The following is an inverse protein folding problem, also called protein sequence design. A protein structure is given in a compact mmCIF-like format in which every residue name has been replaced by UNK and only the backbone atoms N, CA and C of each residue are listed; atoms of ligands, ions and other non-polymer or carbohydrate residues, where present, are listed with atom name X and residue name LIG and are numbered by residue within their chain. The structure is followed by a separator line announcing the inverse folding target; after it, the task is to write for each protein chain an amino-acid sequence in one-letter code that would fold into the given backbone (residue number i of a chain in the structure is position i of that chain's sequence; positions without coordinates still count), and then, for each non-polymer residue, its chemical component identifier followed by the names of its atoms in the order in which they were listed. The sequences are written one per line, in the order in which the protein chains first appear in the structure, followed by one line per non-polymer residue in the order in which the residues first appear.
data_IF_343039596299
#
_entry.id   IF_343039596299
#
_cell.length_a   1.000
_cell.length_b   1.000
_cell.length_c   1.000
_cell.angle_alpha   90.00
_cell.angle_beta   90.00
_cell.angle_gamma   90.00
#
_symmetry.space_group_name_H-M   'P 1'
#
loop_
_entity.id
_entity.type
_entity.pdbx_description
1 polymer ?
#
# COMPACT_ATOMS: atom_id res chain seq x y z
N UNK A 1 81.60 63.01 -19.87
CA UNK A 1 82.25 62.69 -21.38
C UNK A 1 80.15 62.14 -21.51
N UNK A 2 79.91 62.68 -22.91
CA UNK A 2 79.42 62.52 -23.97
C UNK A 2 79.19 61.21 -24.15
N UNK A 3 78.31 60.47 -25.01
CA UNK A 3 77.46 61.46 -26.30
C UNK A 3 76.23 60.82 -27.06
N UNK A 4 75.06 61.53 -26.85
CA UNK A 4 73.89 61.76 -28.11
C UNK A 4 73.49 60.39 -28.57
N UNK A 5 72.02 60.29 -29.42
CA UNK A 5 71.72 59.90 -30.40
C UNK A 5 70.15 59.10 -30.45
N UNK A 6 69.30 60.24 -30.42
CA UNK A 6 68.51 60.94 -31.24
C UNK A 6 68.02 59.48 -32.42
N UNK A 7 66.53 59.70 -32.19
CA UNK A 7 64.94 59.68 -32.84
C UNK A 7 64.93 58.08 -33.45
N UNK A 8 63.75 57.83 -33.46
CA UNK A 8 62.62 58.28 -34.21
C UNK A 8 61.54 57.10 -34.17
N UNK A 9 60.27 58.00 -34.31
CA UNK A 9 58.71 57.20 -34.89
C UNK A 9 58.14 56.26 -34.71
N UNK A 10 57.69 55.97 -34.15
CA UNK A 10 56.19 56.59 -34.73
C UNK A 10 55.30 55.33 -35.29
N UNK A 11 54.51 54.23 -34.64
CA UNK A 11 53.49 53.61 -34.59
C UNK A 11 52.41 53.93 -33.53
N UNK A 12 50.85 54.05 -34.48
CA UNK A 12 49.73 54.25 -33.57
C UNK A 12 49.05 53.00 -32.94
N UNK A 13 48.76 53.35 -32.05
CA UNK A 13 48.57 52.22 -31.03
C UNK A 13 47.05 52.28 -31.54
N UNK A 14 46.19 50.96 -31.64
CA UNK A 14 44.79 50.77 -32.07
C UNK A 14 44.32 50.07 -30.69
N UNK A 15 43.31 51.60 -30.38
CA UNK A 15 42.71 50.61 -28.90
C UNK A 15 41.35 49.66 -29.39
N UNK A 16 41.78 48.59 -29.40
CA UNK A 16 40.89 47.23 -28.87
C UNK A 16 39.97 47.36 -27.89
N UNK A 17 38.29 47.69 -28.11
CA UNK A 17 37.36 47.80 -26.90
C UNK A 17 37.22 46.00 -26.83
N UNK A 18 37.76 46.03 -25.30
CA UNK A 18 37.00 44.56 -25.59
C UNK A 18 35.89 44.59 -24.28
N UNK A 19 34.75 44.54 -25.21
CA UNK A 19 33.34 44.41 -24.81
C UNK A 19 33.30 43.22 -23.98
N UNK A 20 33.28 43.12 -22.76
CA UNK A 20 33.08 42.20 -21.74
C UNK A 20 31.68 41.99 -21.37
N UNK A 21 31.01 41.06 -22.79
CA UNK A 21 29.31 40.50 -22.17
C UNK A 21 29.55 39.87 -20.49
N UNK A 22 29.23 40.58 -19.10
CA UNK A 22 28.75 40.13 -18.10
C UNK A 22 27.13 39.38 -18.97
N UNK A 23 26.94 38.26 -18.91
CA UNK A 23 26.73 37.15 -19.02
C UNK A 23 25.74 37.26 -17.45
N UNK A 24 24.60 37.83 -17.11
CA UNK A 24 24.12 38.28 -15.90
C UNK A 24 23.34 36.74 -15.57
N UNK A 25 24.28 35.84 -14.74
CA UNK A 25 23.39 34.49 -14.72
C UNK A 25 22.21 34.64 -13.74
N UNK A 26 21.11 35.04 -14.31
CA UNK A 26 19.90 35.34 -13.10
C UNK A 26 20.05 33.57 -12.19
N UNK A 27 19.53 33.93 -11.22
CA UNK A 27 19.41 32.81 -10.24
C UNK A 27 17.91 32.22 -10.72
N UNK A 28 18.33 30.66 -11.57
CA UNK A 28 17.13 30.40 -11.58
C UNK A 28 16.44 29.64 -10.28
N UNK A 29 15.74 30.79 -9.53
CA UNK A 29 15.15 29.99 -8.10
C UNK A 29 14.51 28.25 -8.89
N UNK A 30 15.04 27.65 -8.76
CA UNK A 30 14.19 26.46 -8.53
C UNK A 30 13.29 26.50 -7.67
N UNK A 31 12.11 27.22 -7.86
CA UNK A 31 10.97 26.90 -6.92
C UNK A 31 11.27 25.97 -6.39
N UNK A 32 11.18 26.02 -4.75
CA UNK A 32 10.66 24.74 -4.00
C UNK A 32 9.45 23.87 -4.20
N UNK A 33 9.30 23.05 -4.68
CA UNK A 33 7.88 23.00 -4.64
C UNK A 33 7.56 22.73 -2.83
N UNK A 34 6.49 23.94 -2.92
CA UNK A 34 6.13 23.52 -1.16
C UNK A 34 4.99 22.56 -0.85
N UNK A 35 5.86 21.83 -0.31
CA UNK A 35 5.07 20.82 0.61
C UNK A 35 3.64 21.31 0.43
N UNK A 36 2.49 20.49 -0.13
CA UNK A 36 1.25 20.86 0.94
C UNK A 36 1.12 20.95 2.05
N UNK A 37 0.61 21.79 2.86
CA UNK A 37 0.00 22.03 4.34
C UNK A 37 -0.29 20.98 4.93
N UNK A 38 -0.15 20.19 6.11
CA UNK A 38 -0.49 19.34 6.66
C UNK A 38 -1.97 19.10 7.39
N UNK A 39 -2.55 17.76 6.77
CA UNK A 39 -4.31 18.48 7.24
C UNK A 39 -4.03 18.56 9.07
N UNK A 40 -5.20 19.39 9.17
CA UNK A 40 -5.87 19.72 10.47
C UNK A 40 -6.26 17.99 10.95
N UNK A 41 -5.70 17.69 12.09
CA UNK A 41 -6.65 16.81 12.61
C UNK A 41 -6.23 16.52 14.30
N UNK A 42 -6.86 15.87 15.24
CA UNK A 42 -6.68 16.29 16.84
C UNK A 42 -6.42 14.73 17.13
N UNK A 43 -6.17 13.79 16.80
CA UNK A 43 -5.83 12.37 17.00
C UNK A 43 -4.13 12.97 17.60
N UNK A 44 -3.81 11.75 18.79
CA UNK A 44 -2.57 12.27 19.19
C UNK A 44 -1.39 11.52 18.33
N UNK A 45 -1.86 10.59 17.99
CA UNK A 45 -1.07 9.79 16.40
C UNK A 45 -2.15 9.45 15.42
N UNK A 46 -1.43 9.88 14.02
CA UNK A 46 -2.27 9.69 12.95
C UNK A 46 -1.11 9.07 11.84
N UNK A 47 -1.84 8.21 10.90
CA UNK A 47 -0.75 8.09 9.63
C UNK A 47 -2.06 8.09 8.38
N UNK A 48 -1.36 8.13 7.47
CA UNK A 48 -2.22 7.87 6.07
C UNK A 48 -1.18 7.19 5.14
N UNK A 49 -1.55 5.93 4.69
CA UNK A 49 -0.95 5.30 3.14
C UNK A 49 -1.58 5.19 2.35
N UNK A 50 -0.60 5.08 1.44
CA UNK A 50 -1.34 4.33 -0.12
C UNK A 50 -1.18 2.91 -0.08
N UNK A 51 -1.71 2.03 -0.32
CA UNK A 51 -2.24 1.30 -0.06
C UNK A 51 -1.48 0.10 -0.87
N UNK A 52 -1.06 1.15 -2.11
CA UNK A 52 -0.61 -0.03 -3.87
C UNK A 52 0.69 -0.13 -3.37
N UNK A 53 1.28 0.88 -3.09
CA UNK A 53 2.88 1.77 -2.92
C UNK A 53 3.24 1.18 -1.64
N UNK A 54 2.46 1.49 -0.39
CA UNK A 54 2.85 1.21 0.56
C UNK A 54 3.65 2.53 1.51
N UNK A 55 3.28 3.71 0.50
CA UNK A 55 4.21 5.10 0.57
C UNK A 55 3.32 5.67 2.25
N UNK A 56 3.97 5.78 3.11
CA UNK A 56 2.91 6.58 3.71
C UNK A 56 3.46 7.90 3.52
N UNK A 57 1.85 8.95 3.65
CA UNK A 57 1.38 10.14 2.60
C UNK A 57 1.90 11.20 3.74
N UNK A 58 1.47 10.99 5.65
CA UNK A 58 1.09 11.86 6.12
C UNK A 58 1.36 11.05 7.32
N UNK A 59 1.89 11.65 8.30
CA UNK A 59 2.63 10.88 9.72
C UNK A 59 2.60 12.11 10.64
N UNK A 60 1.90 11.92 11.64
CA UNK A 60 2.19 12.58 13.30
C UNK A 60 1.88 11.33 14.23
N UNK A 61 3.15 11.69 14.85
CA UNK A 61 3.75 10.67 15.85
C UNK A 61 3.48 9.63 15.68
N UNK A 62 3.84 9.07 14.45
CA UNK A 62 3.12 8.09 13.92
C UNK A 62 4.20 6.48 14.41
N UNK A 63 5.36 6.90 14.63
CA UNK A 63 5.95 5.91 15.47
C UNK A 63 5.96 5.13 16.67
N UNK A 64 5.38 6.38 17.51
CA UNK A 64 4.78 6.47 18.85
C UNK A 64 4.35 5.05 19.21
N UNK A 65 4.50 4.21 20.30
CA UNK A 65 3.73 3.39 20.66
C UNK A 65 2.38 3.24 21.52
N UNK A 66 1.55 2.95 21.05
CA UNK A 66 -0.10 3.30 21.62
C UNK A 66 -0.69 2.01 22.13
N UNK A 67 -1.82 2.43 22.36
CA UNK A 67 -2.96 1.24 22.87
C UNK A 67 -3.70 1.94 21.46
N UNK A 68 -4.06 0.40 21.06
CA UNK A 68 -4.68 0.50 19.68
C UNK A 68 -6.07 0.03 19.90
N UNK A 69 -6.50 -1.14 21.59
CA UNK A 69 -7.74 -1.35 21.28
C UNK A 69 -8.05 -1.83 20.38
N UNK A 70 -9.54 -2.43 20.09
CA UNK A 70 -9.61 -3.22 18.63
C UNK A 70 -9.35 -2.81 17.43
N UNK A 71 -8.74 -2.56 17.23
CA UNK A 71 -7.75 -2.13 15.67
C UNK A 71 -6.92 -3.16 15.83
N UNK A 72 -6.76 -4.20 16.95
CA UNK A 72 -5.66 -5.66 17.10
C UNK A 72 -6.33 -6.19 16.25
N UNK A 73 -8.03 -6.09 15.95
CA UNK A 73 -8.16 -7.22 15.19
C UNK A 73 -8.40 -7.51 13.66
N UNK A 74 -7.76 -6.47 12.90
CA UNK A 74 -6.82 -6.49 11.79
C UNK A 74 -5.95 -7.56 11.59
N UNK A 75 -4.98 -7.59 12.23
CA UNK A 75 -3.89 -8.43 12.69
C UNK A 75 -4.18 -10.03 13.10
N UNK A 76 -5.42 -9.95 14.22
CA UNK A 76 -6.36 -11.36 14.07
C UNK A 76 -7.16 -12.09 12.98
N UNK A 77 -7.60 -11.10 12.09
CA UNK A 77 -8.31 -11.18 10.87
C UNK A 77 -7.28 -11.60 9.96
N UNK A 78 -6.14 -11.91 9.74
CA UNK A 78 -5.29 -11.41 8.44
C UNK A 78 -4.63 -13.11 8.74
N UNK A 79 -4.11 -13.20 9.58
CA UNK A 79 -3.03 -13.89 10.22
C UNK A 79 -4.91 -15.04 10.05
N UNK A 80 -5.65 -15.25 10.58
CA UNK A 80 -6.82 -16.51 10.70
C UNK A 80 -7.11 -16.78 9.20
N UNK A 81 -6.97 -15.90 8.43
CA UNK A 81 -7.29 -15.62 6.94
C UNK A 81 -5.88 -16.40 6.71
N UNK A 82 -4.82 -16.59 6.57
CA UNK A 82 -3.77 -16.83 6.31
C UNK A 82 -3.27 -18.36 6.41
N UNK A 83 -3.84 -18.42 7.86
CA UNK A 83 -3.25 -19.70 8.64
C UNK A 83 -4.53 -20.86 8.88
N UNK A 84 -5.68 -20.54 8.60
CA UNK A 84 -6.69 -21.29 8.67
C UNK A 84 -7.48 -21.79 7.70
N UNK A 85 -8.89 -22.73 7.63
CA UNK A 85 -9.80 -22.76 6.19
C UNK A 85 -11.08 -22.18 6.77
N UNK A 86 -11.63 -21.41 6.05
CA UNK A 86 -12.82 -20.33 6.18
C UNK A 86 -13.62 -21.28 6.16
N UNK A 87 -13.53 -22.41 5.78
CA UNK A 87 -15.24 -23.17 6.10
C UNK A 87 -14.68 -23.79 7.12
N UNK A 88 -13.90 -24.20 7.98
CA UNK A 88 -13.76 -24.55 9.39
C UNK A 88 -15.07 -24.25 10.44
N UNK A 89 -15.32 -25.25 10.71
CA UNK A 89 -16.41 -25.34 12.00
C UNK A 89 -15.90 -25.25 13.03
N UNK A 90 -15.76 -23.93 13.20
CA UNK A 90 -15.20 -23.71 15.09
C UNK A 90 -16.42 -23.73 15.95
N UNK A 91 -16.08 -24.61 17.34
CA UNK A 91 -16.79 -25.08 18.20
C UNK A 91 -16.68 -23.72 19.40
N UNK A 92 -17.53 -22.83 19.88
CA UNK A 92 -17.00 -21.57 20.50
C UNK A 92 -16.80 -22.07 22.10
N UNK A 93 -15.23 -22.10 22.72
CA UNK A 93 -15.17 -22.56 23.81
C UNK A 93 -16.20 -21.63 24.96
N UNK A 94 -16.20 -22.49 26.25
CA UNK A 94 -16.70 -21.65 27.43
C UNK A 94 -15.37 -20.21 27.54
N UNK A 95 -14.36 -20.21 27.59
CA UNK A 95 -13.42 -19.30 27.79
C UNK A 95 -13.63 -18.19 26.34
N UNK A 96 -13.76 -18.71 25.22
CA UNK A 96 -13.83 -17.81 24.24
C UNK A 96 -15.37 -16.77 24.20
N UNK A 97 -16.59 -17.56 25.01
CA UNK A 97 -17.91 -16.97 25.51
C UNK A 97 -17.99 -16.14 26.51
N UNK A 98 -17.41 -16.67 27.32
CA UNK A 98 -16.88 -15.60 28.76
C UNK A 98 -16.17 -14.40 28.53
N UNK A 99 -15.64 -13.87 27.34
CA UNK A 99 -15.19 -12.84 26.85
C UNK A 99 -16.10 -11.37 27.34
N UNK A 100 -14.88 -10.49 27.95
CA UNK A 100 -15.56 -9.50 28.10
C UNK A 100 -15.63 -8.14 27.37
N UNK A 101 -16.48 -6.84 27.43
CA UNK A 101 -16.32 -6.09 26.09
C UNK A 101 -17.24 -6.17 25.53
N UNK A 102 -16.97 -5.57 23.60
CA UNK A 102 -17.59 -6.14 22.71
C UNK A 102 -18.01 -7.46 22.53
N UNK A 103 -19.24 -8.00 22.18
CA UNK A 103 -19.25 -9.47 21.89
C UNK A 103 -20.81 -9.93 20.84
N UNK A 104 -20.49 -10.82 20.21
CA UNK A 104 -21.68 -11.51 18.98
C UNK A 104 -22.45 -12.44 20.24
N UNK A 105 -22.33 -12.52 21.34
CA UNK A 105 -23.38 -13.13 22.45
C UNK A 105 -23.06 -14.92 22.36
N UNK A 106 -21.66 -15.08 21.60
CA UNK A 106 -21.58 -16.75 21.16
C UNK A 106 -22.03 -17.59 22.55
N UNK A 107 -22.24 -19.00 22.74
CA UNK A 107 -22.87 -19.42 23.29
C UNK A 107 -21.35 -20.51 24.16
N UNK A 108 -21.06 -21.26 24.43
CA UNK A 108 -20.70 -22.45 24.68
C UNK A 108 -20.74 -23.69 24.39
N UNK A 109 -19.87 -24.04 23.35
CA UNK A 109 -20.20 -25.13 22.19
C UNK A 109 -21.09 -24.93 20.66
N UNK A 110 -21.39 -23.70 21.00
CA UNK A 110 -21.73 -22.71 19.53
C UNK A 110 -20.89 -22.90 18.60
N UNK A 111 -21.52 -23.57 17.29
CA UNK A 111 -20.60 -24.02 15.86
C UNK A 111 -21.13 -22.73 14.71
N UNK A 112 -19.65 -22.19 14.55
CA UNK A 112 -19.96 -21.36 13.46
C UNK A 112 -18.86 -21.70 12.02
N UNK A 113 -18.85 -21.24 11.31
CA UNK A 113 -18.19 -21.35 10.41
C UNK A 113 -16.73 -19.93 11.05
N UNK A 114 -15.15 -20.82 10.67
CA UNK A 114 -13.93 -19.25 10.56
C UNK A 114 -14.50 -17.88 9.75
N UNK A 115 -15.08 -18.82 8.43
CA UNK A 115 -15.73 -17.28 7.92
C UNK A 115 -16.72 -16.06 8.50
N UNK A 116 -17.77 -16.76 8.77
CA UNK A 116 -18.51 -16.35 9.71
C UNK A 116 -18.48 -14.94 10.96
N UNK A 117 -17.44 -15.97 11.87
CA UNK A 117 -16.24 -15.37 12.80
C UNK A 117 -15.73 -14.58 12.64
N UNK A 118 -15.08 -14.44 11.22
CA UNK A 118 -14.61 -13.31 10.95
C UNK A 118 -14.98 -11.56 10.64
N UNK A 119 -16.37 -12.13 9.90
CA UNK A 119 -17.09 -11.23 9.77
C UNK A 119 -17.75 -10.37 11.08
N UNK A 120 -18.29 -11.14 11.80
CA UNK A 120 -18.26 -10.99 13.23
C UNK A 120 -17.35 -10.25 14.13
N UNK A 121 -16.07 -11.05 14.23
CA UNK A 121 -14.93 -10.30 14.59
C UNK A 121 -14.94 -8.75 13.81
N UNK A 122 -14.77 -8.32 12.53
CA UNK A 122 -14.96 -7.40 11.88
C UNK A 122 -15.99 -6.06 12.07
N UNK A 123 -16.94 -6.65 11.79
CA UNK A 123 -18.60 -5.86 11.87
C UNK A 123 -18.84 -4.97 13.24
N UNK A 124 -18.53 -6.30 14.44
CA UNK A 124 -19.40 -6.46 15.81
C UNK A 124 -18.17 -6.32 16.32
N UNK A 125 -17.36 -6.22 16.21
CA UNK A 125 -15.55 -5.91 17.60
C UNK A 125 -15.88 -7.05 18.23
N UNK A 126 -16.78 -8.42 18.32
CA UNK A 126 -16.37 -9.38 19.25
C UNK A 126 -15.24 -9.53 19.50
N UNK A 127 -15.36 -9.95 20.70
CA UNK A 127 -14.14 -10.34 21.60
C UNK A 127 -14.38 -11.53 21.64
N UNK A 128 -15.26 -12.33 21.78
CA UNK A 128 -15.84 -13.89 22.11
C UNK A 128 -15.56 -14.30 20.24
N UNK A 129 -15.40 -13.71 19.55
CA UNK A 129 -15.38 -13.98 18.23
C UNK A 129 -13.72 -14.10 18.18
N UNK A 130 -13.13 -13.49 18.40
CA UNK A 130 -11.61 -12.88 18.51
C UNK A 130 -10.78 -14.51 19.55
N UNK A 131 -11.18 -14.57 20.23
CA UNK A 131 -10.59 -16.10 20.90
C UNK A 131 -11.19 -17.08 20.75
N UNK A 132 -12.47 -16.98 20.33
CA UNK A 132 -12.59 -18.73 19.41
C UNK A 132 -11.78 -18.68 18.13
N UNK A 133 -11.60 -18.04 17.35
CA UNK A 133 -10.54 -17.74 16.41
C UNK A 133 -9.56 -18.24 16.64
N UNK A 134 -8.63 -17.51 17.59
CA UNK A 134 -7.29 -18.01 18.55
C UNK A 134 -7.19 -19.15 18.75
N UNK A 135 -7.97 -19.61 19.25
CA UNK A 135 -8.47 -21.07 20.19
C UNK A 135 -8.35 -21.76 18.94
N UNK A 136 -8.91 -21.91 17.99
CA UNK A 136 -9.00 -22.40 16.65
C UNK A 136 -7.75 -22.72 15.24
N UNK A 137 -7.22 -21.49 15.23
CA UNK A 137 -6.30 -21.62 14.24
C UNK A 137 -4.99 -21.60 15.23
N UNK A 138 -4.83 -21.31 15.76
CA UNK A 138 -3.49 -21.13 17.09
C UNK A 138 -3.05 -22.29 17.76
N UNK A 139 -4.54 -23.30 17.76
CA UNK A 139 -4.58 -24.45 18.54
C UNK A 139 -4.09 -24.47 20.29
N UNK A 140 -4.20 -22.46 20.46
CA UNK A 140 -4.57 -21.92 21.64
C UNK A 140 -4.17 -20.64 21.74
N UNK A 141 -4.96 -19.56 22.57
CA UNK A 141 -4.36 -17.92 22.55
C UNK A 141 -3.05 -17.71 22.65
N UNK A 142 -2.36 -18.79 23.04
CA UNK A 142 -0.91 -17.71 22.75
C UNK A 142 -0.10 -18.34 22.05
N UNK A 143 -0.63 -19.77 21.40
CA UNK A 143 -0.20 -19.93 19.99
C UNK A 143 -0.24 -19.33 18.94
N UNK A 144 -1.76 -18.84 18.63
CA UNK A 144 -2.07 -17.50 17.70
C UNK A 144 -1.22 -16.12 18.24
N UNK A 145 -1.23 -15.79 19.42
CA UNK A 145 -0.45 -14.49 19.52
C UNK A 145 0.71 -14.65 19.49
N UNK A 146 1.58 -15.97 19.46
CA UNK A 146 3.05 -16.19 18.93
C UNK A 146 2.74 -15.80 17.37
N UNK A 147 1.67 -16.46 16.68
CA UNK A 147 1.87 -15.72 15.68
C UNK A 147 1.10 -14.47 14.86
N UNK A 148 0.54 -13.78 15.65
CA UNK A 148 0.43 -12.70 15.20
C UNK A 148 1.58 -11.66 15.72
N UNK A 149 2.70 -12.32 16.70
CA UNK A 149 4.06 -11.42 16.09
C UNK A 149 4.64 -11.73 15.39
N UNK A 150 5.05 -12.99 15.04
CA UNK A 150 5.39 -13.82 14.15
C UNK A 150 5.16 -12.56 12.31
N UNK A 151 3.99 -12.84 12.17
CA UNK A 151 3.42 -11.53 11.65
C UNK A 151 4.27 -10.22 11.72
N UNK A 152 4.14 -9.24 13.04
CA UNK A 152 4.74 -8.15 13.33
C UNK A 152 5.78 -8.20 12.60
N UNK A 153 6.68 -9.06 12.78
CA UNK A 153 8.38 -9.56 12.72
C UNK A 153 8.69 -9.43 11.18
N UNK A 154 7.54 -10.21 10.17
CA UNK A 154 7.82 -10.84 8.93
C UNK A 154 7.23 -9.43 8.27
N UNK A 155 6.90 -8.42 8.64
CA UNK A 155 6.25 -6.89 8.40
C UNK A 155 7.28 -6.35 8.62
N UNK A 156 8.07 -6.04 9.34
CA UNK A 156 8.88 -5.29 10.28
C UNK A 156 7.97 -4.20 10.78
N UNK A 157 6.99 -4.80 11.80
CA UNK A 157 6.32 -3.67 12.51
C UNK A 157 6.62 -3.65 13.35
N UNK A 158 7.93 -2.66 13.90
CA UNK A 158 9.00 -2.35 14.79
C UNK A 158 8.23 -1.95 16.11
N UNK A 159 7.55 -0.73 16.19
CA UNK A 159 6.50 -0.58 17.10
C UNK A 159 5.51 -1.57 17.86
N UNK A 160 5.84 -2.56 17.67
CA UNK A 160 4.77 -3.32 17.51
C UNK A 160 4.60 -4.45 18.94
N UNK A 161 3.62 -4.60 19.39
CA UNK A 161 3.87 -6.37 20.29
C UNK A 161 2.46 -6.06 20.51
N UNK A 162 2.26 -8.02 20.31
CA UNK A 162 1.05 -8.12 20.49
C UNK A 162 0.44 -9.50 21.57
N UNK A 163 -0.60 -9.08 22.74
CA UNK A 163 -0.37 -9.55 23.88
C UNK A 163 -1.91 -10.55 23.48
N UNK A 164 -2.75 -10.04 22.97
CA UNK A 164 -3.51 -10.78 23.15
C UNK A 164 -4.51 -10.89 21.89
N UNK A 165 -5.67 -11.72 21.10
CA UNK A 165 -6.25 -11.64 19.36
C UNK A 165 -7.34 -10.44 19.73
N UNK A 166 -7.91 -9.69 20.79
CA UNK A 166 -9.00 -9.15 20.71
C UNK A 166 -8.40 -7.23 20.92
N UNK A 167 -7.56 -6.96 22.02
CA UNK A 167 -7.03 -5.95 21.84
C UNK A 167 -7.69 -4.84 23.25
N UNK A 168 -8.30 -5.82 24.26
CA UNK A 168 -8.01 -5.54 25.39
C UNK A 168 -6.85 -5.00 26.25
N UNK A 169 -6.83 -3.90 26.96
CA UNK A 169 -5.26 -3.29 27.43
C UNK A 169 -4.72 -4.71 28.08
N UNK A 170 -3.76 -4.28 28.07
CA UNK A 170 -2.38 -5.00 28.39
C UNK A 170 -1.01 -4.65 28.82
N UNK A 171 -0.31 -3.96 29.46
CA UNK A 171 0.93 -3.48 29.55
C UNK A 171 1.79 -3.52 28.30
N UNK A 172 2.01 -4.82 27.87
CA UNK A 172 2.70 -5.25 26.73
C UNK A 172 1.98 -5.08 25.30
N UNK A 173 0.48 -4.71 25.52
CA UNK A 173 -0.06 -4.60 23.98
C UNK A 173 -0.01 -3.19 23.75
N UNK A 174 0.53 -2.93 22.41
CA UNK A 174 1.00 -2.01 21.48
C UNK A 174 1.35 -1.84 20.40
N UNK A 175 0.78 -0.93 19.34
CA UNK A 175 1.50 -0.49 17.56
C UNK A 175 1.48 1.05 18.15
N UNK A 176 2.26 1.57 16.82
CA UNK A 176 2.36 3.01 16.34
C UNK A 176 1.55 3.01 14.95
N UNK A 177 1.35 3.97 15.06
CA UNK A 177 -0.05 4.16 13.99
C UNK A 177 0.81 4.18 12.70
N UNK A 178 2.15 4.58 11.99
CA UNK A 178 2.61 3.76 10.64
C UNK A 178 2.40 2.56 10.71
N UNK A 179 3.06 1.75 11.61
CA UNK A 179 3.03 0.16 11.70
C UNK A 179 1.36 -0.56 11.59
N UNK A 180 0.63 0.39 12.23
CA UNK A 180 -1.16 0.00 12.12
C UNK A 180 -1.51 0.48 10.05
N UNK A 181 -1.02 1.51 9.33
CA UNK A 181 -0.59 1.82 8.40
C UNK A 181 -0.51 0.56 7.66
N UNK A 182 0.69 0.09 7.99
CA UNK A 182 1.42 -0.66 7.09
C UNK A 182 1.17 -2.05 7.29
N UNK A 183 0.55 -2.78 8.19
CA UNK A 183 -0.09 -3.54 8.23
C UNK A 183 -1.78 -3.56 8.09
N UNK A 184 -2.36 -2.71 7.86
CA UNK A 184 -3.80 -2.43 6.96
C UNK A 184 -3.80 -2.41 5.16
N UNK A 185 -2.19 -1.71 5.37
CA UNK A 185 -1.94 -1.94 3.68
C UNK A 185 -2.01 -3.10 3.09
N UNK A 186 -1.17 -4.05 3.98
CA UNK A 186 -1.08 -5.51 3.74
C UNK A 186 -2.50 -6.24 3.89
N UNK A 187 -3.24 -6.03 5.02
CA UNK A 187 -4.31 -6.87 4.98
C UNK A 187 -5.15 -6.29 3.64
N UNK A 188 -5.57 -5.06 2.80
CA UNK A 188 -6.55 -4.86 1.87
C UNK A 188 -5.70 -5.19 0.59
N UNK A 189 -4.34 -6.09 0.69
CA UNK A 189 -4.27 -6.67 -0.55
C UNK A 189 -5.29 -7.89 -0.90
N UNK A 190 -5.54 -8.59 0.79
CA UNK A 190 -6.39 -9.81 0.08
C UNK A 190 -7.46 -9.61 0.07
N UNK A 191 -8.10 -10.28 -0.90
CA UNK A 191 -9.25 -10.34 -1.13
C UNK A 191 -10.36 -10.84 0.03
N UNK A 192 -10.05 -11.57 0.63
CA UNK A 192 -11.01 -11.64 1.57
C UNK A 192 -11.19 -11.03 2.57
N UNK A 193 -10.49 -10.48 2.77
CA UNK A 193 -10.39 -9.50 3.89
C UNK A 193 -10.84 -8.19 3.85
N UNK A 194 -10.65 -7.60 2.35
CA UNK A 194 -11.45 -7.04 1.94
C UNK A 194 -13.03 -6.59 1.84
N UNK A 195 -13.49 -8.13 1.27
CA UNK A 195 -14.29 -8.49 1.01
C UNK A 195 -15.58 -8.07 2.82
N UNK A 196 -14.62 -8.52 3.60
CA UNK A 196 -15.14 -8.59 5.09
C UNK A 196 -15.31 -7.13 5.39
N UNK A 197 -14.17 -6.50 5.39
CA UNK A 197 -14.23 -5.28 5.79
C UNK A 197 -15.18 -3.86 5.02
N UNK A 198 -15.42 -3.92 3.66
CA UNK A 198 -16.37 -3.34 3.16
C UNK A 198 -17.55 -3.37 3.12
N UNK A 199 -17.97 -5.18 4.11
CA UNK A 199 -19.47 -5.32 4.17
C UNK A 199 -20.07 -4.39 5.01
N UNK A 200 -21.26 -4.17 4.63
CA UNK A 200 -21.82 -3.15 5.73
C UNK A 200 -23.23 -3.80 6.74
N UNK A 201 -23.50 -5.25 6.26
CA UNK A 201 -24.45 -5.99 6.82
C UNK A 201 -24.32 -7.11 6.63
N UNK A 202 -23.91 -7.85 7.49
CA UNK A 202 -23.98 -9.52 7.39
C UNK A 202 -25.22 -10.22 8.39
N UNK A 203 -25.61 -11.05 7.43
CA UNK A 203 -26.55 -12.40 8.40
C UNK A 203 -25.64 -13.64 8.05
N UNK A 204 -26.01 -14.43 9.22
CA UNK A 204 -25.37 -15.42 9.72
C UNK A 204 -26.28 -16.10 10.40
N UNK A 205 -26.08 -17.75 10.56
CA UNK A 205 -27.21 -18.97 11.05
C UNK A 205 -26.86 -18.40 12.59
N UNK A 206 -27.96 -18.52 13.38
CA UNK A 206 -28.35 -18.53 14.66
C UNK A 206 -28.57 -19.76 15.45
N UNK A 207 -28.02 -21.26 15.64
CA UNK A 207 -28.62 -21.78 15.76
C UNK A 207 -29.54 -22.56 17.22
N UNK A 208 -29.91 -21.11 17.74
CA UNK A 208 -30.10 -20.42 19.28
C UNK A 208 -31.88 -20.15 18.97
N UNK A 209 -31.48 -19.54 18.00
CA UNK A 209 -32.64 -18.69 17.89
C UNK A 209 -33.58 -19.07 16.61
N UNK A 210 -35.16 -18.64 16.14
CA UNK A 210 -35.65 -19.27 15.41
C UNK A 210 -35.04 -17.84 14.02
N UNK A 211 -34.43 -16.81 14.75
CA UNK A 211 -33.78 -16.03 13.67
C UNK A 211 -32.34 -16.03 13.52
N UNK A 212 -31.63 -15.47 12.15
CA UNK A 212 -30.00 -15.26 12.05
C UNK A 212 -29.66 -14.11 13.01
N UNK A 213 -28.48 -14.32 13.38
CA UNK A 213 -27.74 -12.87 13.20
C UNK A 213 -27.62 -11.87 12.35
N UNK A 214 -27.85 -10.64 12.76
CA UNK A 214 -27.70 -9.82 12.03
C UNK A 214 -26.85 -8.78 12.50
N UNK A 215 -25.81 -8.58 11.19
CA UNK A 215 -24.34 -7.73 11.79
C UNK A 215 -24.32 -6.70 11.49
N UNK A 216 -24.59 -5.56 11.68
CA UNK A 216 -24.69 -3.92 11.08
C UNK A 216 -23.10 -3.84 11.33
N UNK A 217 -22.22 -3.35 10.48
CA UNK A 217 -21.08 -2.62 10.39
C UNK A 217 -20.75 -1.34 11.36
N UNK A 218 -19.70 -1.18 12.59
CA UNK A 218 -19.92 -0.40 13.47
C UNK A 218 -18.72 0.99 12.69
N UNK A 219 -18.56 0.69 11.22
CA UNK A 219 -17.46 1.75 11.02
C UNK A 219 -18.62 2.60 9.93
N UNK A 220 -19.15 3.85 10.22
CA UNK A 220 -19.62 4.43 9.58
C UNK A 220 -19.39 5.24 9.01
N UNK A 221 -18.02 5.05 8.75
CA UNK A 221 -17.34 5.78 7.41
C UNK A 221 -17.89 5.01 5.56
N UNK A 222 -18.10 3.97 6.01
CA UNK A 222 -18.90 3.21 4.66
C UNK A 222 -20.25 3.66 4.31
N UNK A 223 -20.94 4.96 4.98
CA UNK A 223 -21.84 5.32 4.77
C UNK A 223 -21.44 7.07 4.84
N UNK A 224 -20.66 7.80 5.33
CA UNK A 224 -20.27 9.05 5.42
C UNK A 224 -19.25 9.51 4.75
N UNK A 225 -18.42 8.49 3.49
CA UNK A 225 -17.65 9.19 3.14
C UNK A 225 -17.72 8.22 1.64
N UNK A 226 -17.43 8.88 0.59
CA UNK A 226 -17.68 8.25 -1.16
C UNK A 226 -15.91 7.50 -1.22
N UNK A 227 -16.63 6.58 -1.71
CA UNK A 227 -15.39 5.25 -1.77
C UNK A 227 -15.00 4.60 -0.12
N UNK A 228 -15.71 4.99 0.97
CA UNK A 228 -14.89 4.05 1.65
C UNK A 228 -15.57 2.75 1.59
N UNK A 229 -14.25 1.53 1.73
CA UNK A 229 -14.79 0.48 1.74
C UNK A 229 -13.68 -0.33 3.34
N UNK A 230 -13.78 0.20 3.74
CA UNK A 230 -12.84 -0.57 5.39
C UNK A 230 -12.70 0.52 6.70
N UNK A 231 -12.07 0.03 7.72
CA UNK A 231 -11.93 -1.00 8.27
C UNK A 231 -12.53 -1.60 9.45
N UNK A 232 -11.71 -0.35 10.55
CA UNK A 232 -12.35 -1.12 12.13
C UNK A 232 -12.28 -0.10 12.92
N UNK A 233 -12.93 0.01 13.77
CA UNK A 233 -13.05 1.16 14.83
C UNK A 233 -12.60 -0.19 16.45
N UNK A 234 -12.46 1.27 17.42
CA UNK A 234 -11.64 0.77 18.30
C UNK A 234 -11.81 1.89 19.82
N UNK A 235 -12.22 1.26 21.01
CA UNK A 235 -12.27 1.84 22.20
C UNK A 235 -11.82 1.22 23.27
N UNK A 236 -10.89 1.70 24.13
CA UNK A 236 -10.69 1.08 25.38
C UNK A 236 -10.65 2.09 25.93
N UNK A 237 -10.61 2.23 27.59
CA UNK A 237 -10.34 3.48 28.58
C UNK A 237 -9.32 4.09 28.35
N UNK A 238 -7.90 2.89 28.19
CA UNK A 238 -6.91 3.87 27.59
C UNK A 238 -6.41 4.10 26.57
N UNK A 239 -6.61 3.28 25.41
CA UNK A 239 -6.67 4.12 24.11
C UNK A 239 -7.50 5.58 23.82
N UNK A 240 -8.47 5.43 24.14
CA UNK A 240 -9.32 6.39 23.72
C UNK A 240 -10.34 5.60 22.37
N UNK A 241 -10.92 6.80 21.63
CA UNK A 241 -11.01 6.08 20.13
C UNK A 241 -9.95 6.29 19.28
N UNK A 242 -10.20 5.37 18.71
CA UNK A 242 -9.23 4.74 17.75
C UNK A 242 -9.84 4.10 16.50
N UNK A 243 -9.43 4.62 15.41
CA UNK A 243 -10.29 3.96 13.68
C UNK A 243 -9.08 4.36 12.35
N UNK A 244 -9.29 2.85 11.86
CA UNK A 244 -8.66 2.54 10.84
C UNK A 244 -9.91 2.49 9.85
N UNK A 245 -9.70 3.67 8.89
CA UNK A 245 -10.70 3.75 7.55
C UNK A 245 -10.04 3.42 6.30
N UNK A 246 -10.14 2.62 5.36
CA UNK A 246 -9.68 2.76 3.67
C UNK A 246 -10.58 3.84 2.89
N UNK A 247 -10.58 3.77 1.75
CA UNK A 247 -11.30 4.37 0.71
C UNK A 247 -10.69 4.42 -0.39
N UNK A 248 -11.12 3.84 -1.45
CA UNK A 248 -10.82 3.90 -3.14
C UNK A 248 -11.43 4.88 -3.98
N UNK A 249 -11.17 5.95 -5.22
CA UNK A 249 -10.84 6.53 -6.15
C UNK A 249 -10.06 6.70 -6.94
N UNK A 250 -10.83 6.55 -7.90
CA UNK A 250 -10.04 6.33 -9.38
C UNK A 250 -8.59 5.49 -9.71
N UNK A 251 -9.03 3.94 -8.97
CA UNK A 251 -8.09 3.01 -8.63
C UNK A 251 -7.34 3.34 -7.53
N UNK A 252 -7.37 4.33 -6.85
CA UNK A 252 -6.18 4.36 -5.86
C UNK A 252 -7.01 4.18 -4.67
N UNK A 253 -6.45 3.53 -3.68
CA UNK A 253 -6.97 3.32 -2.44
C UNK A 253 -5.87 3.92 -1.16
N UNK A 254 -6.08 4.46 -0.50
CA UNK A 254 -5.87 5.45 1.03
C UNK A 254 -6.54 4.47 2.22
N UNK A 255 -5.69 4.30 3.00
CA UNK A 255 -6.10 4.08 4.38
C UNK A 255 -5.64 5.48 5.72
N UNK A 256 -6.11 5.56 6.38
CA UNK A 256 -5.81 6.65 7.14
C UNK A 256 -6.04 5.78 8.65
N UNK A 257 -5.13 6.13 9.66
CA UNK A 257 -5.19 5.67 11.14
C UNK A 257 -5.49 7.23 11.78
N UNK A 258 -6.00 7.08 12.90
CA UNK A 258 -6.10 7.63 14.37
C UNK A 258 -6.16 7.12 15.36
N UNK A 259 -5.20 7.52 16.32
CA UNK A 259 -5.28 7.01 17.74
C UNK A 259 -5.57 7.97 18.59
N UNK A 260 -6.33 7.87 19.40
CA UNK A 260 -6.83 8.39 20.54
C UNK A 260 -7.67 9.81 20.24
N UNK A 261 -8.03 10.10 19.39
CA UNK A 261 -8.95 10.75 18.55
C UNK A 261 -10.28 11.08 19.20
N UNK A 262 -10.56 12.41 19.37
CA UNK A 262 -11.92 12.35 19.61
C UNK A 262 -12.75 12.80 18.23
N UNK A 263 -12.33 13.12 17.22
CA UNK A 263 -12.75 13.41 16.36
C UNK A 263 -12.68 12.82 14.90
N UNK A 264 -12.59 11.66 14.75
CA UNK A 264 -11.81 10.79 14.12
C UNK A 264 -12.46 10.63 13.21
N UNK A 265 -14.09 10.69 13.14
CA UNK A 265 -14.81 10.84 11.71
C UNK A 265 -14.60 12.13 10.69
N UNK A 266 -14.41 13.37 11.26
CA UNK A 266 -13.88 14.46 10.52
C UNK A 266 -12.75 14.19 10.35
N UNK A 267 -11.48 13.49 11.34
CA UNK A 267 -10.22 14.06 10.81
C UNK A 267 -10.03 12.65 9.76
N UNK A 268 -10.47 11.23 9.86
CA UNK A 268 -10.33 10.71 8.52
C UNK A 268 -10.79 11.15 7.46
N UNK A 269 -11.76 11.72 7.25
CA UNK A 269 -12.39 12.62 5.73
C UNK A 269 -11.20 13.77 5.73
N UNK A 270 -10.54 14.53 6.05
CA UNK A 270 -9.71 15.22 5.91
C UNK A 270 -8.23 14.64 5.34
N UNK A 271 -7.67 13.78 6.16
CA UNK A 271 -6.73 12.72 5.67
C UNK A 271 -7.17 12.01 4.95
N UNK A 272 -7.93 11.70 4.19
CA UNK A 272 -8.09 10.65 3.14
C UNK A 272 -7.91 11.98 1.69
N UNK A 273 -9.26 12.98 2.31
CA UNK A 273 -9.30 14.21 1.06
C UNK A 273 -7.89 14.55 0.68
N UNK A 274 -6.85 14.93 1.51
CA UNK A 274 -5.75 15.77 1.77
C UNK A 274 -4.74 14.13 0.74
N UNK A 275 -4.48 13.07 0.85
CA UNK A 275 -3.88 12.45 -0.01
C UNK A 275 -4.60 11.84 -1.03
N UNK A 276 -5.46 11.93 -1.69
CA UNK A 276 -6.45 12.15 -2.99
C UNK A 276 -5.60 13.44 -3.72
N UNK A 277 -6.09 14.09 -2.88
CA UNK A 277 -5.69 15.76 -3.42
C UNK A 277 -4.48 16.18 -3.91
N UNK A 278 -3.74 15.63 -3.06
CA UNK A 278 -1.63 15.83 -3.00
C UNK A 278 -1.16 14.63 -3.39
N UNK A 279 -1.54 13.67 -3.11
CA UNK A 279 -0.74 12.56 -3.93
C UNK A 279 -1.78 11.84 -4.67
N UNK A 280 -1.72 12.02 -5.79
CA UNK A 280 -2.67 11.31 -7.30
C UNK A 280 -1.69 9.86 -7.70
N UNK A 281 -2.25 8.40 -8.15
CA UNK A 281 -1.59 7.68 -8.22
C UNK A 281 -1.40 7.96 -9.50
N UNK A 282 -0.12 7.54 -10.19
CA UNK A 282 0.04 8.01 -11.58
C UNK A 282 0.98 7.23 -12.12
N UNK A 283 0.73 6.72 -13.23
CA UNK A 283 1.35 5.44 -13.68
C UNK A 283 2.97 5.44 -13.98
N UNK A 284 3.75 4.58 -13.46
CA UNK A 284 5.56 5.48 -13.98
C UNK A 284 5.91 4.55 -15.58
N UNK A 285 5.37 3.10 -15.03
CA UNK A 285 5.43 2.14 -16.33
C UNK A 285 4.62 1.01 -16.45
N UNK A 286 4.00 0.89 -17.56
CA UNK A 286 3.08 -0.23 -17.71
C UNK A 286 3.75 -1.65 -18.04
N UNK A 287 2.84 -2.51 -17.57
CA UNK A 287 3.17 -3.88 -18.08
C UNK A 287 3.45 -4.45 -19.50
N UNK A 288 4.58 -4.83 -20.03
CA UNK A 288 4.53 -4.55 -21.14
C UNK A 288 5.19 -3.42 -22.09
N UNK A 289 5.64 -2.62 -21.42
CA UNK A 289 6.23 -1.60 -21.58
C UNK A 289 7.51 -1.88 -21.42
N UNK A 290 8.88 -1.30 -22.41
CA UNK A 290 9.92 -1.56 -22.89
C UNK A 290 10.71 -0.53 -22.15
N UNK A 291 11.24 -1.17 -20.88
CA UNK A 291 12.16 -0.14 -20.20
C UNK A 291 13.34 0.57 -20.97
N UNK A 292 13.45 1.61 -20.63
CA UNK A 292 14.49 2.24 -21.19
C UNK A 292 15.96 2.13 -21.63
N UNK A 293 16.46 2.03 -23.05
CA UNK A 293 17.83 1.43 -23.70
C UNK A 293 17.69 0.12 -23.53
N UNK A 294 16.94 -0.94 -23.29
CA UNK A 294 17.02 -2.28 -23.51
C UNK A 294 16.01 -2.74 -24.47
N UNK A 295 16.04 -4.37 -24.59
CA UNK A 295 14.49 -5.14 -25.83
C UNK A 295 13.68 -5.57 -24.63
N UNK A 296 13.55 -4.88 -23.33
CA UNK A 296 13.15 -6.01 -22.53
C UNK A 296 11.90 -5.31 -21.93
N UNK A 297 10.72 -5.94 -21.68
CA UNK A 297 9.57 -5.00 -21.30
C UNK A 297 9.49 -5.36 -19.54
N UNK A 298 8.54 -4.47 -19.09
CA UNK A 298 8.15 -4.45 -17.60
C UNK A 298 7.34 -5.92 -17.78
N UNK A 299 7.65 -6.47 -16.42
CA UNK A 299 6.44 -7.57 -16.09
C UNK A 299 5.42 -7.33 -15.99
N UNK A 300 5.05 -5.97 -14.76
CA UNK A 300 4.21 -5.78 -14.23
C UNK A 300 4.35 -4.09 -14.36
N UNK A 301 2.97 -3.55 -13.96
CA UNK A 301 2.08 -1.85 -14.41
C UNK A 301 3.10 -1.60 -12.85
N UNK A 302 4.07 -0.22 -12.57
CA UNK A 302 4.30 0.25 -11.33
C UNK A 302 3.35 1.19 -11.36
N UNK A 303 3.07 1.83 -10.32
CA UNK A 303 2.13 3.51 -10.05
C UNK A 303 3.06 3.65 -8.66
N UNK A 304 2.87 5.12 -8.29
CA UNK A 304 3.22 5.88 -7.18
C UNK A 304 2.46 7.13 -6.96
N UNK A 305 2.03 7.32 -6.23
CA UNK A 305 1.46 8.49 -5.37
C UNK A 305 2.48 9.54 -5.07
N UNK A 306 2.60 11.04 -6.66
CA UNK A 306 3.65 11.77 -6.50
C UNK A 306 2.70 12.93 -5.58
N UNK A 307 3.83 13.63 -5.13
CA UNK A 307 3.42 14.72 -4.38
C UNK A 307 3.74 15.92 -5.78
N UNK A 308 3.20 16.99 -5.77
CA UNK A 308 3.85 18.22 -6.49
C UNK A 308 5.19 18.10 -6.69
N UNK A 309 5.23 18.04 -8.16
CA UNK A 309 7.01 18.05 -8.52
C UNK A 309 7.64 17.04 -7.71
N UNK A 310 7.14 16.23 -7.36
CA UNK A 310 8.26 14.72 -7.32
C UNK A 310 8.37 13.75 -8.55
N UNK A 311 7.26 13.95 -9.61
CA UNK A 311 7.45 13.13 -10.58
C UNK A 311 8.57 13.52 -11.55
N UNK A 312 9.05 14.78 -11.46
CA UNK A 312 10.14 15.36 -12.24
C UNK A 312 11.49 15.44 -11.52
N UNK A 313 11.41 14.62 -10.50
CA UNK A 313 12.70 14.15 -9.56
C UNK A 313 13.06 12.66 -9.81
N UNK A 314 12.28 12.08 -10.32
CA UNK A 314 12.10 10.36 -10.30
C UNK A 314 13.16 10.22 -11.68
N UNK A 315 14.41 8.96 -10.87
CA UNK A 315 15.18 8.14 -11.84
C UNK A 315 15.01 7.10 -11.57
N UNK A 316 15.08 6.67 -12.84
CA UNK A 316 15.33 5.55 -13.57
C UNK A 316 16.38 4.71 -13.65
N UNK A 317 16.90 3.15 -12.97
CA UNK A 317 18.01 2.56 -13.46
C UNK A 317 17.63 1.08 -13.92
N UNK A 318 18.88 0.79 -14.82
CA UNK A 318 18.26 -0.76 -15.12
C UNK A 318 19.30 -1.67 -14.57
N UNK A 319 19.34 -2.66 -14.07
CA UNK A 319 20.05 -3.50 -13.79
C UNK A 319 20.09 -4.89 -14.11
N UNK A 320 20.52 -5.20 -15.11
CA UNK A 320 20.64 -6.51 -16.05
C UNK A 320 21.53 -7.30 -15.80
N UNK A 321 20.77 -8.91 -15.68
CA UNK A 321 20.97 -10.03 -15.25
C UNK A 321 22.05 -10.49 -16.32
N UNK A 322 22.84 -11.17 -15.88
CA UNK A 322 23.93 -11.39 -16.59
C UNK A 322 23.67 -12.96 -17.58
N UNK A 323 23.87 -12.74 -18.41
CA UNK A 323 23.59 -13.79 -19.71
C UNK A 323 24.45 -15.75 -18.32
N UNK A 324 23.52 -16.73 -18.52
CA UNK A 324 24.23 -18.21 -18.19
C UNK A 324 23.75 -17.87 -16.11
N UNK A 325 23.43 -16.97 -15.86
CA UNK A 325 23.21 -16.95 -14.67
C UNK A 325 21.57 -17.94 -14.39
N UNK A 326 21.44 -18.62 -13.51
CA UNK A 326 20.18 -19.38 -12.86
C UNK A 326 19.12 -18.45 -13.62
N UNK A 327 18.88 -17.11 -12.70
CA UNK A 327 17.63 -16.62 -13.06
C UNK A 327 17.29 -15.96 -14.56
N UNK A 328 18.64 -15.66 -15.09
CA UNK A 328 18.84 -15.78 -17.04
C UNK A 328 17.27 -16.65 -17.32
N UNK A 329 18.17 -18.33 -16.83
CA UNK A 329 17.42 -19.07 -17.60
C UNK A 329 16.03 -19.38 -17.57
N UNK A 330 15.96 -19.16 -15.95
CA UNK A 330 14.52 -19.23 -15.75
C UNK A 330 13.66 -17.84 -16.60
N UNK A 331 14.43 -16.98 -17.28
CA UNK A 331 13.21 -15.80 -18.20
C UNK A 331 13.49 -14.43 -17.73
N UNK A 332 14.30 -14.36 -16.27
CA UNK A 332 14.56 -13.20 -15.80
C UNK A 332 15.73 -12.05 -16.99
N UNK A 333 15.12 -10.98 -16.80
CA UNK A 333 16.05 -10.56 -18.08
C UNK A 333 17.16 -9.01 -17.21
N UNK A 334 16.27 -9.01 -16.03
CA UNK A 334 16.74 -7.43 -15.29
C UNK A 334 15.72 -6.63 -14.00
N UNK A 335 16.08 -6.13 -13.70
CA UNK A 335 15.17 -5.28 -13.06
C UNK A 335 15.08 -3.64 -13.40
N UNK A 336 14.22 -3.37 -13.21
CA UNK A 336 14.12 -1.73 -13.16
C UNK A 336 14.08 -1.00 -12.20
N UNK A 337 14.61 -0.18 -12.01
CA UNK A 337 14.93 0.45 -9.64
C UNK A 337 14.08 2.02 -10.18
N UNK A 338 13.35 2.39 -9.86
CA UNK A 338 13.10 3.94 -9.79
C UNK A 338 13.15 4.12 -8.01
N UNK A 339 14.03 5.99 -8.34
CA UNK A 339 14.36 6.31 -7.72
C UNK A 339 14.03 7.61 -7.51
N UNK A 340 13.31 7.92 -6.43
CA UNK A 340 13.11 9.70 -5.81
C UNK A 340 13.78 10.03 -4.62
N UNK A 341 14.86 11.39 -5.05
CA UNK A 341 15.82 11.59 -4.41
C UNK A 341 16.62 10.71 -3.81
N UNK A 342 16.63 9.88 -4.46
CA UNK A 342 18.29 8.91 -4.26
C UNK A 342 17.48 7.77 -3.69
N UNK A 343 16.52 7.42 -3.11
CA UNK A 343 15.69 6.37 -2.29
C UNK A 343 15.05 5.56 -3.25
N UNK A 344 15.48 4.25 -2.98
CA UNK A 344 14.59 3.54 -4.26
C UNK A 344 12.74 3.14 -3.51
N UNK A 345 12.21 3.72 -4.65
CA UNK A 345 10.45 3.64 -4.53
C UNK A 345 9.96 2.48 -5.21
N UNK A 346 10.41 1.83 -5.68
CA UNK A 346 9.94 0.65 -6.36
C UNK A 346 10.82 0.26 -7.51
N UNK A 347 10.32 -1.47 -7.92
CA UNK A 347 11.50 -2.04 -8.35
C UNK A 347 10.41 -2.92 -9.58
N UNK A 348 10.93 -3.01 -10.98
CA UNK A 348 9.84 -3.74 -11.96
C UNK A 348 10.60 -5.08 -12.66
N UNK A 349 10.18 -6.36 -12.48
CA UNK A 349 10.73 -7.40 -13.08
C UNK A 349 11.22 -6.95 -14.67
N UNK A 350 12.23 -7.13 -15.46
CA UNK A 350 12.13 -7.26 -16.88
C UNK A 350 12.01 -8.65 -17.23
N UNK A 351 11.26 -8.91 -18.28
CA UNK A 351 11.35 -9.95 -19.22
C UNK A 351 11.50 -9.68 -20.73
N UNK A 352 11.41 -10.91 -21.44
CA UNK A 352 11.53 -10.77 -23.07
C UNK A 352 10.08 -10.13 -23.26
N UNK A 353 9.64 -9.44 -24.30
CA UNK A 353 8.16 -8.65 -24.50
C UNK A 353 7.45 -10.32 -24.88
N UNK A 354 7.88 -11.05 -24.88
CA UNK A 354 7.16 -12.10 -25.80
C UNK A 354 6.63 -13.19 -24.38
N UNK A 355 7.44 -13.12 -23.85
CA UNK A 355 6.95 -13.42 -22.08
C UNK A 355 6.34 -12.85 -21.36
N UNK A 356 6.07 -11.74 -21.72
CA UNK A 356 5.04 -10.74 -20.81
C UNK A 356 3.63 -11.20 -21.34
N UNK A 357 2.45 -12.29 -20.39
CA UNK A 357 1.38 -12.32 -20.36
C UNK A 357 0.41 -11.14 -20.14
N UNK A 358 -0.86 -10.74 -21.60
CA UNK A 358 -1.35 -10.02 -21.00
C UNK A 358 -2.67 -10.81 -20.59
N UNK A 359 -3.24 -9.88 -18.83
CA UNK A 359 -4.08 -10.42 -18.59
C UNK A 359 -5.56 -9.51 -19.36
N UNK A 360 -6.65 -10.09 -19.71
CA UNK A 360 -7.63 -9.10 -19.95
C UNK A 360 -8.11 -8.28 -19.61
N UNK A 361 -7.76 -7.62 -18.11
CA UNK A 361 -8.46 -6.63 -16.97
C UNK A 361 -8.24 -5.14 -17.59
N UNK A 362 -7.11 -5.07 -18.17
CA UNK A 362 -7.52 -3.45 -18.68
C UNK A 362 -8.02 -3.13 -19.71
N UNK A 363 -9.12 -2.51 -19.58
CA UNK A 363 -9.82 -1.95 -20.63
C UNK A 363 -9.28 -1.20 -21.18
N UNK A 364 -8.48 -0.10 -20.73
CA UNK A 364 -6.90 0.39 -21.40
C UNK A 364 -6.17 -0.03 -22.18
N UNK A 365 -5.83 -1.17 -22.02
CA UNK A 365 -4.88 -2.04 -23.18
C UNK A 365 -5.62 -2.49 -24.47
N UNK A 366 -7.04 -2.69 -23.96
CA UNK A 366 -7.85 -2.79 -25.33
C UNK A 366 -8.33 -1.11 -26.03
N UNK A 367 -8.13 -0.42 -25.67
CA UNK A 367 -8.48 0.80 -25.75
C UNK A 367 -7.24 1.04 -26.88
N UNK A 368 -5.95 0.63 -26.32
CA UNK A 368 -4.50 1.44 -26.88
C UNK A 368 -4.41 0.04 -28.28
N UNK A 369 -4.73 -1.19 -28.29
CA UNK A 369 -4.91 -1.91 -28.93
C UNK A 369 -5.68 -1.63 -30.21
N UNK A 370 -7.05 -1.26 -29.73
CA UNK A 370 -8.01 -0.63 -30.88
C UNK A 370 -7.46 0.74 -31.36
N UNK A 371 -6.67 1.64 -30.79
CA UNK A 371 -5.87 2.67 -30.95
C UNK A 371 -4.95 2.53 -31.81
N UNK A 372 -4.12 1.17 -32.52
CA UNK A 372 -3.43 1.10 -33.39
C UNK A 372 -3.75 0.94 -35.14
N UNK A 373 -3.35 1.72 -35.49
CA UNK A 373 -3.09 0.73 -37.07
C UNK A 373 -3.28 -0.33 -37.81
N UNK A 374 -4.14 -0.35 -38.49
CA UNK A 374 -4.62 -2.02 -38.79
C UNK A 374 -3.16 -2.71 -39.37
N UNK A 375 -2.25 -2.48 -39.94
CA UNK A 375 -1.04 -2.71 -40.41
C UNK A 375 -0.28 -3.27 -39.26
N UNK A 376 -0.23 -2.22 -38.31
CA UNK A 376 0.22 -2.60 -37.05
C UNK A 376 -0.02 -4.03 -36.29
N UNK A 377 -1.45 -4.05 -36.12
CA UNK A 377 -2.26 -5.20 -35.79
C UNK A 377 -1.90 -6.41 -36.35
N UNK A 378 -1.84 -6.25 -37.78
CA UNK A 378 -1.96 -7.23 -38.83
C UNK A 378 -0.12 -7.69 -38.65
N UNK A 379 0.99 -7.02 -38.40
CA UNK A 379 1.78 -7.27 -37.90
C UNK A 379 2.51 -7.94 -36.72
N UNK A 380 1.89 -7.52 -35.19
CA UNK A 380 1.97 -8.18 -34.37
C UNK A 380 1.15 -9.39 -34.09
N UNK A 381 0.27 -9.32 -34.88
CA UNK A 381 -0.87 -10.84 -34.76
C UNK A 381 0.41 -11.91 -35.31
N UNK A 382 0.92 -11.68 -36.61
CA UNK A 382 1.59 -12.38 -37.34
C UNK A 382 2.78 -13.22 -36.36
N UNK A 383 3.68 -11.63 -35.28
CA UNK A 383 4.55 -12.39 -34.85
C UNK A 383 4.30 -13.04 -33.92
N UNK A 384 2.84 -12.93 -33.00
CA UNK A 384 2.57 -14.21 -31.81
C UNK A 384 2.28 -15.21 -32.69
N UNK A 385 1.50 -15.32 -33.56
CA UNK A 385 1.22 -16.53 -34.40
C UNK A 385 2.66 -17.55 -34.56
N UNK A 386 3.36 -16.88 -35.35
CA UNK A 386 4.74 -17.45 -35.35
C UNK A 386 5.39 -17.98 -34.34
N UNK A 387 5.23 -16.88 -32.87
CA UNK A 387 6.41 -17.47 -31.68
C UNK A 387 5.54 -18.51 -31.22
N UNK A 388 3.91 -18.64 -31.37
CA UNK A 388 2.88 -19.66 -30.69
C UNK A 388 3.74 -20.72 -31.59
N UNK A 389 3.54 -20.88 -32.80
CA UNK A 389 4.08 -22.04 -33.50
C UNK A 389 5.21 -22.51 -34.18
N UNK A 390 6.34 -21.56 -33.17
CA UNK A 390 7.54 -22.20 -32.96
C UNK A 390 7.77 -22.44 -31.70
N UNK A 391 6.66 -22.50 -30.84
CA UNK A 391 6.95 -22.75 -29.58
C UNK A 391 5.91 -24.57 -29.55
N UNK A 392 5.48 -24.68 -30.48
CA UNK A 392 4.50 -25.97 -30.33
C UNK A 392 5.56 -27.19 -31.02
N UNK A 393 6.36 -26.23 -32.22
CA UNK A 393 6.96 -27.17 -33.02
C UNK A 393 8.33 -27.71 -32.57
N UNK A 394 8.49 -26.53 -31.53
CA UNK A 394 9.89 -27.28 -30.91
C UNK A 394 9.42 -28.40 -29.60
N UNK A 395 8.09 -29.53 -29.63
CA UNK A 395 8.25 -30.05 -29.15
C UNK A 395 7.97 -31.40 -29.63
N UNK A 396 8.87 -31.93 -30.31
CA UNK A 396 8.87 -33.34 -30.86
C UNK A 396 10.56 -33.84 -30.71
#
# INVERSE_FOLDING_TARGET
MNFFGKLSRGRKAAIGAVAAILLAAAPVFAGTASAAPPPENHAKAAALIDVTSGRILFSQRGDEPMKIASLTKIMTAIVAIEHGNLDDVVTVSRRAAGMEGSSLYLKPGEKMTLHNLLYGLMLRSGNDAAMAIAEHVGGSVEGFVYLMNRKAEELGLMNTHYANPHGLDHPDHYMSANDLARLTAYALHNPVFQSIVRTRVKTAPNPFEPWDYKWINKNKMLYMYEGADGVKTGYTRLANRTLVSSATRDGQQLAAVTLNDGNDWADHRRLLDYGFKHFPLQTVIRKGELAPGTPYAAAETFRYPFADGERERLKARVELTPSGTVPYKLGYRGKLVFLLDGQTIGTVVLKEPSAVVWEEEDGEAKAAWTSLKPETRRSMAQYVRKSVIALLSGWK
#
